data_IF_414172116322
#
_entry.id   IF_414172116322
#
_cell.length_a   1.000
_cell.length_b   1.000
_cell.length_c   1.000
_cell.angle_alpha   90.00
_cell.angle_beta   90.00
_cell.angle_gamma   90.00
#
_symmetry.space_group_name_H-M   'P 1'
#
loop_
_entity.id
_entity.type
_entity.pdbx_description
1 polymer ?
#
# COMPACT_ATOMS: atom_id res chain seq x y z
N UNK A 1 -12.38 9.33 16.84
CA UNK A 1 -12.65 8.60 15.78
C UNK A 1 -11.48 8.33 15.00
N UNK A 2 -10.90 7.74 14.84
CA UNK A 2 -9.52 7.68 14.35
C UNK A 2 -9.62 7.23 12.96
N UNK A 3 -9.20 8.38 11.63
CA UNK A 3 -9.27 7.90 10.33
C UNK A 3 -7.87 8.00 9.69
N UNK A 4 -7.28 6.41 8.80
CA UNK A 4 -6.32 6.28 8.14
C UNK A 4 -6.42 6.52 7.04
N UNK A 5 -5.25 7.86 6.47
CA UNK A 5 -5.81 8.54 5.10
C UNK A 5 -4.66 8.18 4.09
N UNK A 6 -3.53 6.71 4.69
CA UNK A 6 -2.88 5.92 3.55
C UNK A 6 -4.05 5.20 2.91
N UNK A 7 -2.79 4.82 1.76
CA UNK A 7 -3.16 3.78 0.45
C UNK A 7 -3.45 2.25 1.23
N UNK A 8 -4.64 1.98 0.09
CA UNK A 8 -5.34 0.54 0.69
C UNK A 8 -4.23 -0.53 1.11
N UNK A 9 -3.46 -1.06 0.42
CA UNK A 9 -2.02 -1.76 0.45
C UNK A 9 -0.83 -1.17 1.82
N UNK A 10 -1.24 0.19 2.83
CA UNK A 10 -0.44 0.17 3.78
C UNK A 10 -1.21 -0.08 4.90
N UNK A 11 -2.97 0.28 4.60
CA UNK A 11 -3.58 -0.47 5.70
C UNK A 11 -3.78 -1.59 5.57
N UNK A 12 -4.29 -2.51 5.13
CA UNK A 12 -4.15 -3.85 4.39
C UNK A 12 -2.98 -4.57 5.30
N UNK A 13 -1.86 -3.64 5.38
CA UNK A 13 -0.60 -4.13 5.68
C UNK A 13 -0.29 -3.93 7.16
N UNK A 14 -0.54 -3.28 7.74
CA UNK A 14 -1.02 -2.52 9.29
C UNK A 14 -1.67 -1.17 9.64
N UNK A 15 -2.48 -1.15 10.18
CA UNK A 15 -3.29 -0.23 10.79
C UNK A 15 -3.66 0.27 12.18
N UNK A 16 -3.92 1.40 12.87
CA UNK A 16 -4.10 1.21 14.15
C UNK A 16 -5.77 0.69 14.31
N UNK A 17 -5.75 -0.41 15.74
CA UNK A 17 -6.72 -1.26 15.83
C UNK A 17 -7.68 -0.09 16.07
N UNK A 18 -9.33 -0.26 14.98
CA UNK A 18 -10.50 0.75 15.41
C UNK A 18 -10.49 2.11 14.04
N UNK A 19 -9.48 1.96 13.61
CA UNK A 19 -9.42 3.02 12.29
C UNK A 19 -9.80 2.74 10.94
N UNK A 20 -10.49 3.77 10.59
CA UNK A 20 -11.94 3.75 9.75
C UNK A 20 -10.82 4.14 8.63
N UNK A 21 -10.35 3.34 7.20
CA UNK A 21 -9.80 3.80 5.90
C UNK A 21 -10.53 4.78 5.18
N UNK A 22 -9.74 5.87 4.97
CA UNK A 22 -10.42 6.75 3.92
C UNK A 22 -9.29 7.50 3.39
N UNK A 23 -9.18 6.78 1.98
CA UNK A 23 -7.76 7.10 1.65
C UNK A 23 -7.68 8.97 1.04
N UNK A 24 -6.65 9.43 0.97
CA UNK A 24 -6.37 10.81 0.75
C UNK A 24 -7.04 11.19 -0.29
N UNK A 25 -6.88 11.41 -1.12
CA UNK A 25 -7.13 10.93 -3.03
C UNK A 25 -8.74 11.44 -2.79
N UNK A 26 -9.32 9.91 -2.27
CA UNK A 26 -10.82 10.12 -1.79
C UNK A 26 -11.25 11.31 -1.25
N UNK A 27 -10.65 11.52 0.33
CA UNK A 27 -11.01 12.88 1.03
C UNK A 27 -11.07 13.99 0.25
N UNK A 28 -9.82 14.56 -0.82
CA UNK A 28 -10.19 15.59 -1.50
C UNK A 28 -10.86 15.94 -2.43
N UNK A 29 -11.23 14.95 -3.27
CA UNK A 29 -12.51 14.39 -4.26
C UNK A 29 -13.56 15.02 -3.72
N UNK A 30 -13.92 14.25 -2.26
CA UNK A 30 -15.30 14.57 -1.30
C UNK A 30 -15.12 15.17 -0.29
N UNK A 31 -14.34 16.25 -0.08
CA UNK A 31 -14.46 16.45 1.32
C UNK A 31 -15.48 17.57 2.15
N UNK A 32 -16.23 17.97 1.68
CA UNK A 32 -17.34 18.00 2.20
C UNK A 32 -18.00 17.39 2.67
N UNK A 33 -18.93 16.02 1.94
CA UNK A 33 -19.43 14.97 2.51
C UNK A 33 -18.47 14.22 3.53
N UNK A 34 -17.52 13.92 3.03
CA UNK A 34 -16.96 13.09 4.04
C UNK A 34 -16.56 13.62 5.66
N UNK A 35 -16.68 15.71 5.77
CA UNK A 35 -16.77 16.17 6.26
C UNK A 35 -18.18 16.37 7.56
N UNK A 36 -19.12 16.45 6.75
CA UNK A 36 -20.59 15.78 6.97
C UNK A 36 -21.15 14.68 8.32
N UNK A 37 -20.25 13.74 7.58
CA UNK A 37 -20.55 12.68 8.04
C UNK A 37 -19.24 12.09 9.32
N UNK A 38 -18.03 12.64 9.14
CA UNK A 38 -17.26 12.91 10.55
C UNK A 38 -17.38 13.55 11.93
N UNK A 39 -17.18 12.70 12.80
CA UNK A 39 -17.50 13.40 14.56
C UNK A 39 -16.59 14.34 14.45
N UNK A 40 -16.99 15.65 14.97
CA UNK A 40 -16.13 16.74 15.60
C UNK A 40 -14.80 16.45 16.03
N UNK A 41 -14.24 15.70 16.78
CA UNK A 41 -13.10 15.61 17.28
C UNK A 41 -12.48 14.20 16.44
N UNK A 42 -12.03 14.23 15.46
CA UNK A 42 -11.59 12.99 14.63
C UNK A 42 -9.98 12.95 14.72
N UNK A 43 -9.25 12.26 14.52
CA UNK A 43 -7.77 11.81 14.74
C UNK A 43 -6.92 11.73 13.25
N UNK A 44 -6.47 12.31 12.51
CA UNK A 44 -6.02 11.65 11.02
C UNK A 44 -4.54 11.09 11.19
N UNK A 45 -4.69 10.13 10.64
CA UNK A 45 -3.10 9.36 10.69
C UNK A 45 -2.75 8.60 9.33
N UNK A 46 -1.33 8.70 9.36
CA UNK A 46 -0.75 8.43 8.18
C UNK A 46 0.79 7.74 8.31
N UNK A 47 1.22 7.90 7.64
CA UNK A 47 2.42 6.82 7.88
C UNK A 47 3.76 7.47 8.77
N UNK A 48 4.02 9.42 8.59
CA UNK A 48 5.07 10.11 9.37
C UNK A 48 4.33 11.58 9.56
N UNK A 49 2.94 11.45 9.57
CA UNK A 49 2.29 12.43 9.60
C UNK A 49 1.74 13.74 8.49
N UNK A 50 2.25 13.83 7.68
CA UNK A 50 2.28 14.53 6.23
C UNK A 50 1.14 14.49 5.66
N UNK A 51 0.57 13.48 5.03
CA UNK A 51 -0.40 13.36 4.02
C UNK A 51 -1.92 13.63 5.24
N UNK A 52 -1.76 13.34 6.58
CA UNK A 52 -3.06 13.42 7.60
C UNK A 52 -2.69 15.21 7.97
N UNK A 53 -1.48 15.85 7.78
CA UNK A 53 -1.92 17.40 7.78
C UNK A 53 -2.28 17.93 6.64
N UNK A 54 -1.98 17.14 5.85
CA UNK A 54 -2.89 17.47 4.37
C UNK A 54 -4.45 17.57 4.34
N UNK A 55 -4.54 16.35 4.86
CA UNK A 55 -6.27 15.84 5.50
C UNK A 55 -6.86 17.14 5.90
N UNK A 56 -6.02 17.54 6.98
CA UNK A 56 -6.66 18.13 7.99
C UNK A 56 -6.65 19.37 7.66
N UNK A 57 -5.77 20.05 6.77
CA UNK A 57 -6.37 21.52 6.15
C UNK A 57 -7.43 21.37 5.21
N UNK A 58 -7.72 20.56 4.37
CA UNK A 58 -8.70 20.17 3.69
C UNK A 58 -10.27 20.14 4.11
N UNK A 59 -10.12 19.54 5.40
CA UNK A 59 -11.14 19.08 6.52
C UNK A 59 -11.42 20.81 7.16
N UNK A 60 -10.39 21.55 7.45
CA UNK A 60 -10.72 22.54 8.32
C UNK A 60 -11.49 23.79 6.92
N UNK A 61 -10.98 23.42 5.91
CA UNK A 61 -11.51 24.60 4.42
C UNK A 61 -12.90 24.00 4.71
N UNK A 62 -13.43 22.61 4.49
CA UNK A 62 -14.63 22.39 4.98
C UNK A 62 -15.76 22.92 5.89
N UNK A 63 -14.87 23.27 7.11
CA UNK A 63 -15.69 24.04 8.15
C UNK A 63 -15.38 22.48 9.21
N UNK A 64 -14.62 21.17 9.22
CA UNK A 64 -14.34 20.04 10.44
C UNK A 64 -13.00 20.78 11.23
N UNK A 65 -13.38 22.07 12.01
CA UNK A 65 -12.16 22.56 12.94
C UNK A 65 -11.74 22.05 13.67
N UNK A 66 -12.09 20.34 14.17
CA UNK A 66 -11.73 20.01 15.50
C UNK A 66 -10.77 18.12 14.81
N UNK A 67 -10.08 18.21 13.85
CA UNK A 67 -9.17 17.57 13.53
C UNK A 67 -7.70 17.74 14.08
N UNK A 68 -7.06 16.52 14.02
CA UNK A 68 -5.95 16.51 14.63
C UNK A 68 -5.06 15.60 14.28
N UNK A 69 -3.60 15.46 13.82
CA UNK A 69 -2.73 14.80 13.29
C UNK A 69 -1.96 14.24 14.16
N UNK A 70 -1.78 12.63 14.33
CA UNK A 70 -1.42 11.69 15.11
C UNK A 70 0.40 11.99 14.84
N UNK A 71 0.98 12.70 15.90
CA UNK A 71 2.25 12.91 15.90
C UNK A 71 3.20 11.57 16.01
N UNK A 72 4.00 11.28 14.85
CA UNK A 72 4.72 10.10 14.30
C UNK A 72 4.08 8.86 13.75
N UNK A 73 2.84 9.19 13.15
CA UNK A 73 1.68 8.50 12.60
C UNK A 73 1.70 7.17 12.83
N UNK A 74 1.52 6.29 12.34
CA UNK A 74 1.40 4.93 12.81
C UNK A 74 2.62 4.44 13.35
N UNK A 75 3.67 4.33 12.22
CA UNK A 75 5.08 4.20 12.46
C UNK A 75 5.38 4.77 14.38
N UNK A 76 4.97 6.02 15.01
CA UNK A 76 5.19 6.28 16.15
C UNK A 76 4.57 6.16 17.33
N UNK A 77 3.22 5.58 16.54
CA UNK A 77 2.07 4.70 18.12
C UNK A 77 2.67 3.22 17.67
N UNK A 78 2.73 2.49 16.62
CA UNK A 78 3.39 1.40 17.35
C UNK A 78 4.96 1.46 17.97
N UNK A 79 5.97 2.17 17.38
CA UNK A 79 6.90 2.28 18.17
C UNK A 79 6.68 2.11 20.18
N UNK A 80 5.52 3.17 20.07
CA UNK A 80 5.05 3.85 21.58
C UNK A 80 4.09 2.25 22.39
N UNK A 81 4.30 1.31 21.47
CA UNK A 81 3.59 0.00 21.64
C UNK A 81 2.00 0.05 21.76
N UNK A 82 1.44 0.95 20.96
CA UNK A 82 0.17 1.36 20.61
C UNK A 82 -0.31 -0.06 19.96
N UNK A 83 -1.52 -0.44 20.04
CA UNK A 83 -2.39 -0.95 19.52
C UNK A 83 -2.49 -1.41 17.98
N UNK A 84 -1.63 -2.31 17.76
CA UNK A 84 -1.71 -2.42 15.96
C UNK A 84 -2.47 -3.69 15.27
N UNK A 85 -3.79 -3.63 14.23
CA UNK A 85 -3.98 -4.57 13.88
C UNK A 85 -2.60 -4.72 12.20
N UNK A 86 -2.49 -6.18 12.45
CA UNK A 86 -1.81 -6.44 11.34
C UNK A 86 -2.03 -7.33 10.67
N UNK A 87 -2.16 -6.61 8.84
CA UNK A 87 -2.82 -7.93 8.15
C UNK A 87 -1.99 -8.81 7.13
N UNK A 88 -1.91 -8.99 5.55
CA UNK A 88 -1.48 -9.89 5.15
C UNK A 88 0.01 -8.43 4.73
N UNK A 89 0.99 -9.21 5.43
CA UNK A 89 2.26 -8.70 4.80
C UNK A 89 2.59 -9.39 3.24
N UNK A 90 2.17 -8.67 2.07
CA UNK A 90 2.99 -9.27 0.94
C UNK A 90 3.96 -8.66 0.45
N UNK A 91 5.30 -9.33 0.40
CA UNK A 91 6.54 -8.72 -0.17
C UNK A 91 6.45 -7.18 -1.41
N UNK A 92 7.03 -6.54 -1.08
CA UNK A 92 6.79 -5.40 -2.49
C UNK A 92 7.30 -6.20 -3.72
N UNK A 93 6.55 -5.71 -4.94
CA UNK A 93 6.66 -6.37 -6.15
C UNK A 93 7.94 -6.50 -6.64
N UNK A 94 8.80 -5.07 -6.01
CA UNK A 94 10.31 -5.16 -6.59
C UNK A 94 11.14 -6.27 -6.05
N UNK A 95 10.85 -6.26 -4.93
CA UNK A 95 11.51 -7.57 -4.15
C UNK A 95 10.72 -8.67 -4.79
N UNK A 96 10.39 -9.06 -4.62
CA UNK A 96 9.35 -10.64 -5.41
C UNK A 96 10.26 -10.48 -7.09
N UNK A 97 9.91 -9.55 -7.77
CA UNK A 97 10.94 -9.62 -8.82
C UNK A 97 12.36 -10.10 -9.02
N UNK A 98 12.96 -9.32 -8.40
CA UNK A 98 14.34 -9.96 -7.91
C UNK A 98 14.38 -10.77 -7.51
N UNK A 99 13.76 -11.38 -6.39
CA UNK A 99 14.21 -12.64 -6.23
C UNK A 99 13.62 -13.85 -7.07
N UNK A 100 12.64 -13.71 -7.97
CA UNK A 100 12.20 -14.52 -8.93
C UNK A 100 13.21 -14.67 -9.75
N UNK A 101 13.67 -13.63 -10.47
CA UNK A 101 14.95 -13.19 -11.26
C UNK A 101 15.98 -13.71 -10.94
N UNK A 102 16.38 -13.77 -10.04
CA UNK A 102 18.08 -14.07 -9.39
C UNK A 102 17.77 -16.06 -9.26
N UNK A 103 16.54 -15.97 -8.54
CA UNK A 103 16.31 -17.49 -8.83
C UNK A 103 16.64 -18.34 -9.88
N UNK A 104 15.70 -17.76 -10.83
CA UNK A 104 15.68 -18.54 -12.07
C UNK A 104 17.11 -18.56 -12.80
N UNK A 105 17.51 -17.38 -12.78
CA UNK A 105 19.11 -17.22 -12.97
C UNK A 105 20.29 -17.91 -12.45
N UNK A 106 20.26 -18.28 -10.97
CA UNK A 106 20.98 -18.83 -10.25
C UNK A 106 20.24 -20.67 -10.52
N UNK A 107 19.38 -20.91 -10.97
CA UNK A 107 18.75 -22.25 -11.02
C UNK A 107 19.39 -22.65 -12.74
N UNK A 108 19.29 -21.87 -13.31
CA UNK A 108 19.80 -21.99 -14.79
C UNK A 108 21.57 -22.10 -15.15
N UNK A 109 21.81 -21.74 -14.25
CA UNK A 109 23.52 -21.69 -14.61
C UNK A 109 23.78 -23.08 -13.22
N UNK A 110 23.03 -23.28 -12.55
CA UNK A 110 23.35 -24.52 -11.51
C UNK A 110 22.94 -25.47 -12.66
N UNK A 111 21.77 -25.82 -13.75
CA UNK A 111 21.42 -26.51 -14.39
C UNK A 111 22.39 -26.86 -15.36
N UNK A 112 23.00 -26.00 -16.24
CA UNK A 112 23.73 -25.63 -17.08
C UNK A 112 25.05 -26.14 -17.10
N UNK A 113 25.56 -26.71 -15.40
CA UNK A 113 26.81 -26.68 -14.43
C UNK A 113 26.62 -28.89 -14.77
N UNK A 114 25.17 -28.98 -14.05
CA UNK A 114 25.24 -30.14 -13.65
C UNK A 114 24.50 -30.82 -14.61
N UNK A 115 23.30 -30.19 -15.46
CA UNK A 115 22.37 -31.18 -16.04
C UNK A 115 23.09 -31.21 -17.45
N UNK A 116 22.53 -30.39 -18.43
CA UNK A 116 22.96 -29.85 -19.28
C UNK A 116 23.38 -28.29 -20.18
N UNK A 117 24.67 -28.85 -20.91
CA UNK A 117 24.86 -26.95 -21.10
C UNK A 117 24.11 -26.27 -21.56
N UNK A 118 23.25 -26.53 -22.25
CA UNK A 118 22.36 -25.56 -23.15
C UNK A 118 21.18 -24.76 -22.22
N UNK A 119 21.48 -24.88 -20.52
CA UNK A 119 20.43 -24.39 -19.21
C UNK A 119 21.53 -22.71 -19.39
N UNK A 120 22.46 -22.96 -20.26
CA UNK A 120 23.24 -21.67 -19.65
C UNK A 120 22.72 -20.73 -20.94
N UNK A 121 22.01 -21.02 -21.70
CA UNK A 121 21.28 -20.48 -22.87
C UNK A 121 20.03 -19.77 -22.42
N UNK A 122 19.27 -20.27 -20.89
CA UNK A 122 18.13 -19.81 -21.01
C UNK A 122 18.72 -18.40 -19.80
N UNK A 123 19.67 -18.78 -18.72
CA UNK A 123 20.13 -17.32 -18.18
C UNK A 123 20.71 -16.52 -18.86
N UNK A 124 21.14 -17.02 -19.98
CA UNK A 124 21.48 -15.41 -20.91
C UNK A 124 20.04 -14.76 -21.44
N UNK A 125 19.39 -15.90 -21.81
CA UNK A 125 18.03 -14.72 -22.46
C UNK A 125 17.21 -14.07 -21.28
N UNK A 126 16.90 -14.37 -20.01
CA UNK A 126 16.98 -13.93 -19.15
C UNK A 126 17.29 -12.48 -18.41
N UNK A 127 18.51 -12.77 -18.69
CA UNK A 127 19.42 -11.37 -18.38
C UNK A 127 19.32 -10.73 -19.23
N UNK A 128 19.40 -10.98 -20.80
CA UNK A 128 19.26 -9.81 -21.78
C UNK A 128 17.48 -9.31 -21.28
N UNK A 129 16.76 -10.15 -21.70
CA UNK A 129 15.21 -9.32 -20.72
C UNK A 129 15.05 -8.79 -19.82
N UNK A 130 15.81 -8.81 -18.38
CA UNK A 130 16.37 -8.19 -17.58
C UNK A 130 16.86 -6.39 -17.72
N UNK A 131 17.64 -7.00 -18.65
CA UNK A 131 18.66 -5.88 -19.06
C UNK A 131 18.00 -4.69 -20.21
N UNK A 132 16.91 -5.29 -21.26
CA UNK A 132 15.82 -5.02 -22.16
C UNK A 132 14.93 -4.18 -21.13
N UNK A 133 13.95 -4.49 -20.22
CA UNK A 133 13.22 -4.66 -18.73
C UNK A 133 14.02 -3.04 -18.74
N UNK A 134 15.06 -3.60 -17.86
CA UNK A 134 15.19 -2.23 -17.28
C UNK A 134 15.27 -0.33 -18.51
N UNK A 135 15.96 -0.93 -19.09
CA UNK A 135 16.15 0.08 -20.23
C UNK A 135 15.10 0.91 -20.91
N UNK A 136 13.68 0.17 -21.14
CA UNK A 136 12.68 0.43 -21.44
C UNK A 136 11.58 0.80 -20.11
N UNK A 137 12.24 0.65 -19.48
CA UNK A 137 10.56 0.64 -18.28
C UNK A 137 9.91 0.04 -17.93
N UNK A 138 9.87 -1.08 -18.66
CA UNK A 138 8.70 -1.90 -19.00
C UNK A 138 9.23 -3.42 -18.32
N UNK A 139 8.36 -3.35 -16.79
CA UNK A 139 8.39 -5.20 -16.29
C UNK A 139 7.94 -6.12 -16.85
N UNK A 140 8.05 -7.09 -17.70
CA UNK A 140 7.09 -7.97 -18.00
C UNK A 140 6.70 -9.00 -17.08
N UNK A 141 8.12 -8.92 -16.04
CA UNK A 141 7.75 -10.25 -15.05
C UNK A 141 6.56 -9.79 -13.96
N UNK A 142 7.17 -8.41 -13.63
CA UNK A 142 5.75 -7.53 -13.11
C UNK A 142 4.96 -7.75 -13.10
N UNK A 143 4.18 -7.42 -14.17
CA UNK A 143 3.16 -8.28 -14.92
C UNK A 143 2.74 -9.16 -14.55
N UNK A 144 3.79 -9.96 -15.15
CA UNK A 144 2.69 -11.68 -14.92
C UNK A 144 2.62 -12.55 -13.35
N UNK A 145 3.47 -11.30 -12.05
CA UNK A 145 3.35 -11.45 -10.88
C UNK A 145 2.18 -10.64 -10.24
N UNK A 146 1.53 -9.68 -11.09
CA UNK A 146 0.67 -8.88 -10.61
C UNK A 146 -0.46 -9.77 -11.08
N UNK A 147 -0.34 -10.90 -11.52
CA UNK A 147 -1.74 -11.65 -11.87
C UNK A 147 -1.90 -12.82 -10.60
N UNK A 148 -1.21 -12.58 -10.01
CA UNK A 148 -0.85 -13.81 -8.78
C UNK A 148 -1.90 -13.44 -7.73
N UNK A 149 -2.93 -14.44 -7.17
CA UNK A 149 -3.34 -14.56 -6.10
C UNK A 149 -3.00 -13.46 -5.08
N UNK A 150 -2.11 -13.62 -4.69
CA UNK A 150 -1.40 -12.79 -3.48
C UNK A 150 -0.72 -11.41 -3.82
N UNK A 151 -0.50 -11.15 -5.43
CA UNK A 151 -0.28 -10.06 -5.41
C UNK A 151 -1.37 -8.74 -6.14
N UNK A 152 -2.83 -9.06 -5.97
CA UNK A 152 -3.89 -8.88 -6.10
C UNK A 152 -4.49 -7.58 -5.63
N UNK A 153 -4.36 -6.40 -6.22
CA UNK A 153 -4.96 -4.96 -5.25
C UNK A 153 -5.63 -5.05 -4.36
N UNK A 154 -5.29 -4.59 -3.22
CA UNK A 154 -6.82 -4.69 -2.44
C UNK A 154 -7.61 -3.71 -2.88
N UNK A 155 -8.87 -4.14 -3.07
CA UNK A 155 -9.90 -3.38 -3.94
C UNK A 155 -9.98 -2.06 -2.75
N UNK A 156 -9.35 -0.98 -3.05
CA UNK A 156 -9.74 0.27 -2.25
C UNK A 156 -11.23 0.58 -2.36
N UNK A 157 -11.72 0.69 -0.78
CA UNK A 157 -13.01 1.11 -0.63
C UNK A 157 -13.86 2.29 -1.82
N UNK A 158 -14.89 2.21 -2.11
CA UNK A 158 -15.79 2.81 -2.79
C UNK A 158 -16.43 4.25 -1.93
N UNK A 159 -16.53 5.47 -2.41
CA UNK A 159 -16.85 6.55 -1.12
C UNK A 159 -18.05 6.21 -0.67
N UNK A 160 -19.22 5.13 -1.30
CA UNK A 160 -20.33 4.90 -0.75
C UNK A 160 -20.06 3.93 0.86
N UNK A 161 -18.84 2.89 0.56
CA UNK A 161 -18.59 1.94 1.77
C UNK A 161 -17.96 2.42 2.90
N UNK A 162 -17.25 3.95 2.51
CA UNK A 162 -16.95 5.01 3.35
C UNK A 162 -18.30 5.60 4.32
N UNK A 163 -18.86 5.75 3.37
CA UNK A 163 -19.59 6.67 3.94
C UNK A 163 -20.43 5.95 4.51
N UNK A 164 -21.20 4.42 4.49
CA UNK A 164 -21.64 3.43 5.09
C UNK A 164 -20.72 3.09 6.40
N UNK A 165 -19.66 3.64 6.71
CA UNK A 165 -18.74 3.12 7.61
C UNK A 165 -18.95 4.13 8.80
N UNK A 166 -18.81 5.23 7.86
CA UNK A 166 -18.27 6.49 8.96
C UNK A 166 -20.60 6.59 9.35
N UNK A 167 -21.11 6.67 8.82
CA UNK A 167 -22.69 6.94 9.26
C UNK A 167 -22.87 6.24 11.05
N UNK A 168 -23.56 7.32 11.66
CA UNK A 168 -23.46 6.89 12.88
C UNK A 168 -24.58 5.85 12.95
N UNK A 169 -23.96 4.36 13.90
CA UNK A 169 -24.79 3.49 13.81
C UNK A 169 -25.79 3.96 15.23
N UNK A 170 -26.93 3.98 14.59
CA UNK A 170 -28.07 4.26 14.97
C UNK A 170 -29.12 3.50 16.10
#
# INVERSE_FOLDING_TARGET
MIIDVRDGSEFETRHIRGSYHVPLHLLKEHTEEFAAQMAPRVVLVCQSGRRAEEARKNLDAAGLNGARVLTGGVAGYAAAGGDITSGRSTWAMDRQVRMTAGCLVLASVLAGRFIHPQFRLLAGVISAGLTVSAATNSCTLGRILSWMPWNRPVSEPTKSDILAQLAPHA
#
